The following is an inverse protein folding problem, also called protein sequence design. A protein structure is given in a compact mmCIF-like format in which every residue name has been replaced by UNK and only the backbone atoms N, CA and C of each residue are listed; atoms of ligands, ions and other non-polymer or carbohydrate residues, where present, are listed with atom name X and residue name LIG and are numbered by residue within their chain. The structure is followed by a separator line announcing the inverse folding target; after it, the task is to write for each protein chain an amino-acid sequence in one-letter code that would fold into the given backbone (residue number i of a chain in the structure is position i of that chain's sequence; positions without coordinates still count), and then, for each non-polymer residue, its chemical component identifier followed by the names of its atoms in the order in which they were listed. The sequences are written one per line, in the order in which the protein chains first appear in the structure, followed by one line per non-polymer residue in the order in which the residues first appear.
data_IF_853806890279
#
_entry.id   IF_853806890279
#
_cell.length_a   1.000
_cell.length_b   1.000
_cell.length_c   1.000
_cell.angle_alpha   90.00
_cell.angle_beta   90.00
_cell.angle_gamma   90.00
#
_symmetry.space_group_name_H-M   'P 1'
#
loop_
_entity.id
_entity.type
_entity.pdbx_description
1 polymer ?
#
# COMPACT_ATOMS: atom_id res chain seq x y z
N UNK A 1 -30.17 -25.82 4.90
CA UNK A 1 -29.57 -25.91 3.80
C UNK A 1 -30.11 -24.63 2.77
N UNK A 2 -31.26 -24.43 2.73
CA UNK A 2 -31.87 -22.46 2.51
C UNK A 2 -30.93 -21.72 3.53
N UNK A 3 -31.08 -21.60 4.78
CA UNK A 3 -30.98 -20.45 5.53
C UNK A 3 -29.64 -20.37 5.54
N UNK A 4 -28.46 -21.62 5.73
CA UNK A 4 -26.76 -21.08 5.70
C UNK A 4 -26.98 -20.59 4.34
N UNK A 5 -27.52 -21.12 3.00
CA UNK A 5 -26.31 -20.22 2.16
C UNK A 5 -27.10 -18.87 2.35
N UNK A 6 -28.61 -18.34 2.37
CA UNK A 6 -28.58 -16.80 2.97
C UNK A 6 -27.68 -16.41 3.54
N UNK A 7 -27.42 -16.79 5.09
CA UNK A 7 -26.50 -16.51 5.80
C UNK A 7 -25.12 -16.58 5.33
N UNK A 8 -24.72 -17.13 4.77
CA UNK A 8 -22.94 -17.49 3.71
C UNK A 8 -23.00 -16.25 2.92
N UNK A 9 -24.20 -16.07 1.80
CA UNK A 9 -24.24 -14.52 0.86
C UNK A 9 -24.76 -13.40 1.64
N UNK A 10 -25.35 -13.00 2.51
CA UNK A 10 -25.05 -12.17 3.38
C UNK A 10 -23.78 -11.67 4.09
N UNK A 11 -22.83 -12.84 4.40
CA UNK A 11 -21.69 -12.69 5.15
C UNK A 11 -20.54 -11.98 4.64
N UNK A 12 -20.99 -12.65 3.16
CA UNK A 12 -19.72 -11.90 1.99
C UNK A 12 -20.20 -10.69 1.42
N UNK A 13 -21.66 -10.50 1.30
CA UNK A 13 -21.93 -8.69 0.54
C UNK A 13 -21.48 -8.10 2.31
N UNK A 14 -21.98 -8.39 3.19
CA UNK A 14 -21.77 -7.17 4.09
C UNK A 14 -19.95 -7.38 4.72
N UNK A 15 -19.32 -8.50 4.44
CA UNK A 15 -17.91 -8.11 3.78
C UNK A 15 -16.96 -7.01 2.82
N UNK A 16 -18.05 -7.09 1.84
CA UNK A 16 -17.33 -6.25 0.52
C UNK A 16 -17.76 -4.85 1.29
N UNK A 17 -18.72 -4.92 1.87
CA UNK A 17 -19.58 -3.19 1.91
C UNK A 17 -18.53 -2.36 3.08
N UNK A 18 -18.48 -3.58 4.24
CA UNK A 18 -17.92 -3.35 5.36
C UNK A 18 -16.00 -2.72 5.28
N UNK A 19 -15.61 -3.63 4.59
CA UNK A 19 -14.42 -3.53 4.62
C UNK A 19 -13.40 -1.88 3.77
N UNK A 20 -14.09 -1.64 3.24
CA UNK A 20 -13.81 -0.52 2.49
C UNK A 20 -13.40 0.60 3.10
N UNK A 21 -13.35 1.13 4.77
CA UNK A 21 -12.72 2.23 4.83
C UNK A 21 -11.29 1.84 5.53
N UNK A 22 -10.96 0.27 5.87
CA UNK A 22 -9.76 -0.49 6.28
C UNK A 22 -8.23 0.24 4.52
N UNK A 23 -9.34 0.12 3.27
CA UNK A 23 -8.64 0.38 2.49
C UNK A 23 -8.46 1.83 1.70
N UNK A 24 -9.00 2.61 2.57
CA UNK A 24 -8.96 4.10 2.35
C UNK A 24 -7.43 4.63 2.62
N UNK A 25 -6.76 3.67 3.24
CA UNK A 25 -5.40 4.52 3.21
C UNK A 25 -4.23 4.16 1.89
N UNK A 26 -4.62 3.10 1.48
CA UNK A 26 -4.11 2.60 0.07
C UNK A 26 -5.07 2.99 -1.07
N UNK A 27 -6.03 3.34 -0.89
CA UNK A 27 -6.76 3.98 -1.86
C UNK A 27 -6.98 5.24 -2.39
N UNK A 28 -6.61 6.42 -1.08
CA UNK A 28 -6.64 7.44 -0.93
C UNK A 28 -4.97 8.00 -1.63
N UNK A 29 -4.35 7.58 -2.32
CA UNK A 29 -2.97 8.10 -1.91
C UNK A 29 -2.93 9.29 -3.17
N UNK A 30 -1.97 10.64 -2.30
CA UNK A 30 -2.45 11.53 -3.33
C UNK A 30 -1.32 11.53 -4.93
N UNK A 31 -0.02 11.26 -4.30
CA UNK A 31 1.00 11.12 -5.41
C UNK A 31 1.71 9.51 -5.19
N UNK A 32 1.10 8.74 -5.90
CA UNK A 32 2.17 7.38 -5.44
C UNK A 32 3.37 7.07 -6.42
N UNK A 33 3.85 8.24 -7.16
CA UNK A 33 4.83 8.22 -7.93
C UNK A 33 6.77 7.87 -7.20
N UNK A 34 6.12 8.58 -6.00
CA UNK A 34 8.11 8.07 -5.40
C UNK A 34 7.73 6.98 -4.63
N UNK A 35 6.67 6.54 -4.20
CA UNK A 35 6.49 4.90 -3.98
C UNK A 35 6.29 3.78 -5.36
N UNK A 36 6.26 4.28 -6.13
CA UNK A 36 6.52 2.94 -7.33
C UNK A 36 8.28 3.45 -7.73
N UNK A 37 8.37 4.32 -8.03
CA UNK A 37 10.27 4.55 -7.73
C UNK A 37 10.91 3.66 -6.95
N UNK A 38 10.53 3.66 -5.72
CA UNK A 38 11.24 3.15 -4.61
C UNK A 38 10.84 1.55 -4.96
N UNK A 39 9.97 0.67 -5.37
CA UNK A 39 9.72 -0.60 -5.60
C UNK A 39 10.44 -0.66 -7.25
N UNK A 40 10.45 0.15 -8.22
CA UNK A 40 11.76 0.00 -8.92
C UNK A 40 12.77 -0.22 -8.73
N UNK A 41 13.50 0.54 -8.07
CA UNK A 41 14.69 0.47 -6.97
C UNK A 41 14.97 -0.89 -6.61
N UNK A 42 14.21 -1.44 -5.74
CA UNK A 42 14.41 -2.81 -5.33
C UNK A 42 14.18 -3.69 -6.54
N UNK A 43 13.87 -3.01 -7.86
CA UNK A 43 13.61 -4.39 -8.94
C UNK A 43 15.38 -4.08 -9.67
N UNK A 44 15.59 -3.13 -9.93
CA UNK A 44 16.81 -2.71 -10.45
C UNK A 44 17.83 -3.38 -9.50
N UNK A 45 18.06 -3.31 -8.22
CA UNK A 45 19.11 -3.82 -7.08
C UNK A 45 18.82 -5.51 -7.09
N UNK A 46 17.58 -6.08 -6.98
CA UNK A 46 17.69 -7.44 -7.19
C UNK A 46 17.93 -8.11 -8.42
N UNK A 47 17.79 -7.55 -9.19
CA UNK A 47 18.82 -7.64 -10.73
C UNK A 47 20.57 -7.39 -10.80
N UNK A 48 20.67 -6.40 -10.22
CA UNK A 48 22.46 -6.45 -9.57
C UNK A 48 23.24 -7.10 -8.74
N UNK A 49 22.21 -8.23 -7.89
CA UNK A 49 22.48 -8.84 -6.81
C UNK A 49 22.99 -8.45 -5.39
N UNK A 50 22.84 -7.16 -5.38
CA UNK A 50 22.91 -6.43 -4.45
C UNK A 50 21.84 -7.02 -3.32
N UNK A 51 22.27 -7.46 -2.45
CA UNK A 51 21.15 -8.05 -0.88
C UNK A 51 21.36 -7.37 -0.19
N UNK A 52 22.00 -6.24 0.34
CA UNK A 52 22.36 -5.41 1.35
C UNK A 52 21.94 -4.72 1.13
N UNK A 53 21.73 -3.35 0.18
CA UNK A 53 20.87 -2.35 -0.34
C UNK A 53 19.46 -2.75 -0.52
N UNK A 54 18.99 -3.89 -1.29
CA UNK A 54 17.75 -4.88 -0.87
C UNK A 54 17.08 -4.29 0.06
N UNK A 55 17.80 -5.24 1.23
CA UNK A 55 16.56 -5.18 2.71
C UNK A 55 16.79 -3.67 2.71
N UNK A 56 17.98 -2.88 2.77
CA UNK A 56 17.57 -1.33 3.35
C UNK A 56 16.41 -0.83 3.10
N UNK A 57 16.86 -0.55 1.53
CA UNK A 57 15.44 -0.20 0.83
C UNK A 57 13.89 -0.56 0.75
N UNK A 58 13.85 -2.23 1.28
CA UNK A 58 12.90 -3.14 1.65
C UNK A 58 12.58 -2.69 2.97
N UNK A 59 13.06 -2.21 3.65
CA UNK A 59 12.58 -2.00 5.44
C UNK A 59 12.36 -0.58 4.96
N UNK A 60 12.94 0.55 4.28
CA UNK A 60 12.63 1.49 4.41
C UNK A 60 10.70 1.64 3.96
N UNK A 61 10.60 0.77 2.74
CA UNK A 61 9.14 0.27 2.16
C UNK A 61 7.99 -0.09 3.65
N UNK A 62 8.29 -1.15 4.10
CA UNK A 62 7.70 -1.32 5.08
C UNK A 62 7.63 -0.37 6.27
N UNK A 63 8.51 0.09 6.66
CA UNK A 63 8.62 1.63 7.92
C UNK A 63 7.65 2.72 7.12
N UNK A 64 7.26 2.88 6.04
CA UNK A 64 6.74 3.98 5.20
C UNK A 64 5.00 3.28 5.68
N UNK A 65 4.87 1.81 4.85
CA UNK A 65 3.77 1.63 5.34
C UNK A 65 2.84 1.32 6.30
N UNK A 66 3.70 0.75 7.48
CA UNK A 66 3.57 0.81 8.81
C UNK A 66 3.05 1.97 9.62
N UNK A 67 3.44 2.84 9.00
CA UNK A 67 2.97 4.87 9.81
C UNK A 67 2.18 5.35 8.65
N UNK A 68 1.01 5.41 8.72
CA UNK A 68 0.04 5.98 7.66
C UNK A 68 0.51 7.64 8.07
N UNK A 69 0.87 8.52 9.10
CA UNK A 69 1.22 9.50 9.22
C UNK A 69 2.46 10.26 8.37
N UNK A 70 3.59 8.89 8.62
CA UNK A 70 4.08 8.92 7.42
C UNK A 70 4.25 8.86 5.64
N UNK A 71 3.65 7.81 5.73
CA UNK A 71 2.96 7.86 4.31
C UNK A 71 2.45 9.06 3.98
N UNK A 72 1.24 9.82 4.57
CA UNK A 72 0.86 10.65 4.10
C UNK A 72 1.91 12.34 3.50
N UNK A 73 2.80 11.96 4.79
CA UNK A 73 3.77 13.30 4.41
C UNK A 73 4.94 12.67 3.36
N UNK A 74 5.13 11.77 2.83
CA UNK A 74 5.90 11.02 1.75
C UNK A 74 4.81 11.55 0.48
N UNK A 75 3.67 10.94 0.45
CA UNK A 75 2.77 11.06 -0.73
C UNK A 75 2.30 12.48 -1.38
N UNK A 76 2.47 13.44 -0.56
CA UNK A 76 2.25 14.89 -0.47
C UNK A 76 2.73 15.61 -1.79
N UNK A 77 1.34 16.30 -2.56
CA UNK A 77 2.05 17.31 -3.27
C UNK A 77 2.86 17.99 -3.30
N UNK A 78 4.42 18.07 -3.57
CA UNK A 78 5.24 18.94 -3.07
C UNK A 78 4.75 20.34 -4.04
N UNK A 79 4.47 21.32 -3.76
CA UNK A 79 4.25 22.85 -4.64
C UNK A 79 6.10 22.80 -5.64
N UNK A 80 5.39 22.98 -6.83
CA UNK A 80 6.98 23.39 -7.55
C UNK A 80 7.11 24.80 -7.31
N UNK A 81 8.21 24.36 -6.93
CA UNK A 81 9.11 25.77 -6.42
C UNK A 81 9.26 26.08 -7.95
N UNK A 82 8.83 27.35 -9.07
CA UNK A 82 9.26 28.44 -9.72
C UNK A 82 10.30 28.81 -9.17
#
# INVERSE_FOLDING_TARGET
MYIALVLFISRIIRGAVTNQPLDVIISEIPNPDHLLKICLDIYLVREAHDFILEQDLYAKLIFLFRSPSTLIKWTRYKPKQD
#
